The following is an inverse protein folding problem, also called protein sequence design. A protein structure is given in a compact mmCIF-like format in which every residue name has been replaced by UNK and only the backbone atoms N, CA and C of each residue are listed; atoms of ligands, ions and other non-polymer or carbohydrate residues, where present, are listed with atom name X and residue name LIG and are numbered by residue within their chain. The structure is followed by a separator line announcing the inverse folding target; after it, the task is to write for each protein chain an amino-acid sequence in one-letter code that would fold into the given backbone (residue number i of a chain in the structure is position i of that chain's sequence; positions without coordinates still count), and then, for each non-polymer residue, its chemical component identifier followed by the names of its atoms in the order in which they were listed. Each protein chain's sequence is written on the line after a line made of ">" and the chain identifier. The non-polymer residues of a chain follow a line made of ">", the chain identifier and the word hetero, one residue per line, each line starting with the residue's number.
data_IF_348882572080
#
_entry.id   IF_348882572080
#
_cell.length_a   1.000
_cell.length_b   1.000
_cell.length_c   1.000
_cell.angle_alpha   90.00
_cell.angle_beta   90.00
_cell.angle_gamma   90.00
#
_symmetry.space_group_name_H-M   'P 1'
#
loop_
_entity.id
_entity.type
_entity.pdbx_description
1 polymer ?
#
# COMPACT_ATOMS: atom_id res chain seq x y z
N UNK A 1 -5.26 -15.55 6.90
CA UNK A 1 -4.43 -14.65 7.81
C UNK A 1 -3.38 -15.54 7.62
N UNK A 2 -2.20 -14.89 7.20
CA UNK A 2 -0.84 -15.46 7.48
C UNK A 2 -0.61 -16.41 8.45
N UNK A 3 -0.23 -17.95 8.28
CA UNK A 3 0.24 -18.26 9.45
C UNK A 3 1.15 -18.43 10.03
N UNK A 4 1.12 -19.16 11.22
CA UNK A 4 2.48 -18.42 11.84
C UNK A 4 3.51 -19.08 11.59
N UNK A 5 3.10 -20.63 10.83
CA UNK A 5 4.26 -21.57 10.07
C UNK A 5 5.13 -20.48 9.05
N UNK A 6 4.81 -19.70 8.50
CA UNK A 6 5.08 -18.57 7.13
C UNK A 6 6.30 -17.98 8.00
N UNK A 7 5.93 -17.11 8.89
CA UNK A 7 6.78 -16.24 10.04
C UNK A 7 7.68 -17.32 10.81
N UNK A 8 7.69 -18.09 10.57
CA UNK A 8 8.85 -19.26 11.47
C UNK A 8 9.98 -19.95 10.24
N UNK A 9 9.39 -19.59 8.98
CA UNK A 9 10.17 -20.16 7.84
C UNK A 9 11.99 -19.05 7.74
N UNK A 10 12.72 -19.98 7.42
CA UNK A 10 14.10 -19.30 7.19
C UNK A 10 14.01 -17.89 6.46
N UNK A 11 14.19 -16.97 6.94
CA UNK A 11 14.30 -15.57 6.42
C UNK A 11 14.65 -15.36 4.47
N UNK A 12 15.87 -16.12 4.20
CA UNK A 12 16.03 -16.42 2.88
C UNK A 12 14.45 -17.14 2.18
N UNK A 13 14.10 -18.24 2.87
CA UNK A 13 12.60 -18.45 1.97
C UNK A 13 11.41 -17.37 2.14
N UNK A 14 11.48 -17.07 3.69
CA UNK A 14 10.59 -15.87 3.18
C UNK A 14 10.62 -14.69 2.32
N UNK A 15 12.05 -14.58 2.44
CA UNK A 15 12.23 -12.91 0.60
C UNK A 15 12.06 -13.71 -0.25
N UNK A 16 12.59 -15.11 -0.95
CA UNK A 16 11.83 -15.72 -2.09
C UNK A 16 10.47 -15.97 -2.36
N UNK A 17 9.81 -16.24 -1.17
CA UNK A 17 8.26 -16.15 -1.21
C UNK A 17 8.15 -14.75 -1.51
N UNK A 18 8.36 -13.68 -0.22
CA UNK A 18 7.86 -12.56 -0.74
C UNK A 18 8.36 -11.47 -2.16
N UNK A 19 9.38 -11.88 -2.70
CA UNK A 19 9.78 -11.75 -4.36
C UNK A 19 9.04 -12.37 -4.90
N UNK A 20 8.21 -13.93 -4.98
CA UNK A 20 7.76 -13.92 -5.92
C UNK A 20 6.20 -13.83 -5.99
N UNK A 21 5.54 -13.36 -4.80
CA UNK A 21 4.60 -12.50 -4.71
C UNK A 21 4.07 -11.14 -5.03
N UNK A 22 5.34 -10.46 -4.93
CA UNK A 22 5.71 -9.15 -5.24
C UNK A 22 5.74 -8.98 -7.04
N UNK A 23 6.27 -10.30 -7.58
CA UNK A 23 6.44 -10.39 -9.01
C UNK A 23 5.00 -10.44 -9.53
N UNK A 24 4.47 -11.35 -9.02
CA UNK A 24 3.17 -12.18 -9.36
C UNK A 24 1.96 -10.63 -9.65
N UNK A 25 2.27 -10.09 -8.28
CA UNK A 25 1.38 -8.98 -7.95
C UNK A 25 1.67 -7.74 -8.66
N UNK A 26 2.59 -7.75 -9.27
CA UNK A 26 2.80 -6.48 -9.86
C UNK A 26 2.42 -6.56 -11.00
N UNK A 27 2.30 -7.87 -11.74
CA UNK A 27 2.35 -8.11 -13.38
C UNK A 27 0.72 -8.49 -13.15
N UNK A 28 -0.07 -8.53 -12.45
CA UNK A 28 -1.40 -9.22 -12.82
C UNK A 28 -2.38 -8.56 -11.85
N UNK A 29 -3.31 -8.13 -11.48
CA UNK A 29 -4.37 -7.70 -10.86
C UNK A 29 -4.73 -9.01 -10.53
N UNK A 30 -5.02 -9.10 -8.42
CA UNK A 30 -5.46 -10.02 -7.80
C UNK A 30 -6.31 -11.18 -8.61
N UNK A 31 -7.61 -10.71 -9.50
CA UNK A 31 -8.40 -11.03 -10.11
C UNK A 31 -8.18 -12.38 -11.17
N UNK A 32 -6.82 -12.08 -11.73
CA UNK A 32 -5.74 -12.58 -12.78
C UNK A 32 -4.68 -13.17 -12.30
N UNK A 33 -4.35 -12.74 -10.64
CA UNK A 33 -3.15 -13.42 -10.16
C UNK A 33 -3.24 -15.23 -9.91
N UNK A 34 -2.15 -15.99 -10.03
CA UNK A 34 -2.11 -17.28 -10.12
C UNK A 34 -1.49 -18.00 -9.24
N UNK A 35 -1.72 -18.97 -8.47
CA UNK A 35 -1.38 -19.55 -7.48
C UNK A 35 0.18 -20.70 -7.93
N UNK A 36 -0.20 -21.00 -9.34
CA UNK A 36 0.67 -21.82 -10.31
C UNK A 36 2.09 -20.79 -10.29
N UNK A 37 1.80 -19.59 -11.13
CA UNK A 37 3.11 -18.75 -11.21
C UNK A 37 3.88 -18.32 -9.87
N UNK A 38 3.31 -18.50 -8.86
CA UNK A 38 3.90 -17.61 -7.62
C UNK A 38 4.55 -19.13 -6.94
N UNK A 39 4.38 -20.50 -7.10
CA UNK A 39 4.74 -21.19 -6.67
C UNK A 39 5.83 -21.56 -7.63
N UNK A 40 5.82 -21.71 -8.88
CA UNK A 40 7.18 -21.84 -9.57
C UNK A 40 8.08 -20.98 -9.22
N UNK A 41 8.08 -19.65 -9.25
CA UNK A 41 8.99 -18.73 -8.68
C UNK A 41 9.50 -18.65 -7.55
N UNK A 42 9.01 -19.13 -6.37
CA UNK A 42 8.86 -19.49 -5.46
C UNK A 42 10.26 -20.12 -5.07
N UNK A 43 9.89 -21.34 -6.26
CA UNK A 43 9.98 -23.23 -6.30
C UNK A 43 9.71 -23.49 -4.50
N UNK A 44 8.22 -23.68 -4.71
CA UNK A 44 7.26 -24.69 -3.49
C UNK A 44 6.80 -25.14 -3.90
N UNK A 45 6.48 -26.58 -3.29
CA UNK A 45 5.39 -27.19 -3.48
C UNK A 45 3.77 -26.36 -3.75
N UNK A 46 2.77 -26.73 -4.55
CA UNK A 46 1.89 -25.94 -4.22
C UNK A 46 1.28 -26.32 -2.75
N UNK A 47 0.95 -27.44 -2.23
CA UNK A 47 0.51 -27.85 -1.11
C UNK A 47 1.38 -26.75 0.37
N UNK A 48 2.72 -26.25 -0.28
CA UNK A 48 3.17 -25.61 0.63
C UNK A 48 2.87 -23.76 0.75
N UNK A 49 2.13 -23.57 -0.09
CA UNK A 49 1.06 -22.02 -0.61
C UNK A 49 0.34 -22.28 0.29
N UNK A 50 -0.77 -23.08 0.46
CA UNK A 50 -2.07 -23.46 1.17
C UNK A 50 -1.34 -23.98 2.50
N UNK A 51 -0.21 -24.10 3.00
CA UNK A 51 0.29 -23.97 4.03
C UNK A 51 0.62 -22.30 5.18
N UNK A 52 1.03 -21.62 4.24
CA UNK A 52 1.17 -20.50 4.54
C UNK A 52 0.16 -19.52 4.31
N UNK A 53 -0.54 -19.39 3.15
CA UNK A 53 -1.74 -18.41 2.54
C UNK A 53 -3.06 -19.34 2.69
N UNK A 54 -4.51 -19.01 3.25
CA UNK A 54 -5.25 -19.21 2.56
C UNK A 54 -6.04 -19.74 1.29
N UNK A 55 -5.66 -18.42 0.75
CA UNK A 55 -6.03 -18.20 -0.59
C UNK A 55 -4.63 -16.96 -1.32
N UNK A 56 -5.60 -16.62 -2.32
CA UNK A 56 -4.58 -15.72 -3.09
C UNK A 56 -4.75 -14.20 -2.74
N UNK A 57 -6.00 -13.75 -1.95
CA UNK A 57 -6.46 -12.50 -1.16
C UNK A 57 -5.61 -12.39 0.01
N UNK A 58 -5.42 -13.59 0.69
CA UNK A 58 -4.47 -13.95 1.71
C UNK A 58 -2.69 -13.28 1.56
N UNK A 59 -2.58 -14.04 0.54
CA UNK A 59 -1.16 -13.75 0.21
C UNK A 59 -1.02 -12.65 -0.40
N UNK A 60 -1.94 -11.75 -0.96
CA UNK A 60 -1.67 -10.21 -1.46
C UNK A 60 -1.85 -9.04 -0.09
N UNK A 61 -2.67 -9.75 0.72
CA UNK A 61 -2.97 -8.56 1.79
C UNK A 61 -1.98 -9.18 2.80
N UNK A 62 -1.38 -10.50 2.92
CA UNK A 62 0.21 -10.37 3.24
C UNK A 62 1.48 -9.36 2.84
N UNK A 63 1.45 -9.39 1.47
CA UNK A 63 2.50 -8.61 0.65
C UNK A 63 2.07 -7.14 0.81
N UNK A 64 0.93 -6.68 0.53
CA UNK A 64 0.78 -5.15 0.41
C UNK A 64 0.54 -4.94 1.67
N UNK A 65 0.60 -5.54 3.04
CA UNK A 65 0.73 -5.14 4.66
C UNK A 65 2.55 -4.79 4.58
N UNK A 66 2.85 -5.67 4.20
CA UNK A 66 4.49 -5.90 4.03
C UNK A 66 5.10 -4.36 3.66
N UNK A 67 4.78 -4.05 2.65
CA UNK A 67 4.82 -3.32 1.47
C UNK A 67 4.67 -1.63 2.12
N UNK A 68 3.49 -1.27 2.63
CA UNK A 68 2.94 -0.52 3.44
C UNK A 68 3.74 -0.10 4.79
N UNK A 69 4.23 -0.93 5.38
CA UNK A 69 4.72 -1.36 6.66
C UNK A 69 6.62 -0.51 6.11
N UNK A 70 6.77 -0.91 5.03
CA UNK A 70 8.10 -0.28 4.33
C UNK A 70 8.40 0.91 4.17
N UNK A 71 7.28 1.46 3.25
CA UNK A 71 7.40 2.52 2.79
C UNK A 71 6.78 4.07 3.94
N UNK A 72 5.78 3.24 4.72
CA UNK A 72 5.38 4.89 5.22
C UNK A 72 6.27 4.72 7.29
N UNK A 73 7.54 4.36 7.04
CA UNK A 73 8.17 4.00 7.94
C UNK A 73 8.78 5.17 8.36
N UNK A 74 9.06 6.12 7.63
CA UNK A 74 9.48 7.74 7.94
C UNK A 74 8.15 8.74 7.71
N UNK A 75 6.92 8.18 7.94
CA UNK A 75 6.25 9.01 7.56
C UNK A 75 5.30 9.91 8.87
N UNK A 76 5.08 10.56 8.96
CA UNK A 76 4.05 10.87 10.10
C UNK A 76 2.99 9.97 10.18
N UNK A 77 2.71 9.85 11.61
CA UNK A 77 1.82 8.74 11.76
C UNK A 77 0.43 9.03 11.60
N UNK A 78 -0.06 10.46 11.90
CA UNK A 78 -1.33 11.05 11.84
C UNK A 78 -1.06 12.79 10.75
N UNK A 79 -2.14 13.41 9.89
CA UNK A 79 -1.95 14.80 9.83
C UNK A 79 -2.09 15.06 11.49
N UNK A 80 -1.81 16.38 11.76
CA UNK A 80 -2.29 17.56 12.60
C UNK A 80 -2.70 19.28 11.53
N UNK A 81 -3.23 20.08 12.37
CA UNK A 81 -2.73 21.39 11.88
C UNK A 81 -1.44 21.81 11.99
N UNK A 82 -0.60 21.08 12.58
CA UNK A 82 0.77 21.94 12.77
C UNK A 82 1.93 21.00 11.89
N UNK A 83 1.34 20.31 11.49
CA UNK A 83 2.58 19.25 10.33
C UNK A 83 1.70 19.22 8.93
N UNK A 84 1.02 19.77 8.54
CA UNK A 84 0.74 19.52 7.04
C UNK A 84 1.35 20.09 5.98
N UNK A 85 2.83 20.65 6.25
CA UNK A 85 3.78 20.46 5.28
C UNK A 85 4.33 19.60 5.19
N UNK A 86 4.46 19.23 6.49
CA UNK A 86 5.23 17.87 6.31
C UNK A 86 4.69 16.92 5.60
N UNK A 87 3.59 16.89 6.51
CA UNK A 87 2.80 15.41 5.94
C UNK A 87 2.36 15.86 4.12
N UNK A 88 2.11 17.26 4.04
CA UNK A 88 2.18 17.06 2.03
C UNK A 88 3.02 16.32 1.30
N UNK A 89 4.70 16.79 2.17
CA UNK A 89 5.80 16.29 1.74
C UNK A 89 6.30 15.29 1.54
N UNK A 90 5.58 14.38 2.36
CA UNK A 90 5.49 12.84 2.02
C UNK A 90 4.94 12.73 1.16
N UNK A 91 4.22 12.94 0.62
CA UNK A 91 4.10 12.34 -0.86
C UNK A 91 4.88 11.99 -1.72
N UNK A 92 6.17 13.07 -2.20
CA UNK A 92 6.80 12.77 -2.91
C UNK A 92 7.90 11.67 -2.43
N UNK A 93 7.83 11.32 -0.97
CA UNK A 93 8.67 10.42 -0.13
C UNK A 93 8.46 8.86 -0.36
N UNK A 94 6.97 9.10 -0.03
CA UNK A 94 5.85 8.06 -0.89
C UNK A 94 6.37 7.22 -2.08
N UNK A 95 6.70 7.71 -2.92
CA UNK A 95 6.75 7.38 -4.28
C UNK A 95 8.07 7.63 -4.57
N UNK A 96 8.66 7.92 -3.76
CA UNK A 96 10.54 7.26 -4.25
C UNK A 96 10.62 6.38 -3.28
N UNK A 97 10.38 6.52 -1.93
CA UNK A 97 10.35 5.00 -1.48
C UNK A 97 10.05 3.76 -1.93
N UNK A 98 8.29 3.74 -2.74
CA UNK A 98 7.68 3.08 -3.60
C UNK A 98 8.28 2.33 -4.48
N UNK A 99 9.17 3.39 -5.57
CA UNK A 99 10.35 3.12 -6.44
C UNK A 99 11.72 2.94 -6.41
N UNK A 100 12.12 2.62 -4.91
CA UNK A 100 13.47 1.98 -5.04
C UNK A 100 13.26 0.84 -4.17
N UNK A 101 12.31 0.57 -3.70
CA UNK A 101 11.72 -0.76 -3.23
C UNK A 101 11.04 -1.78 -4.66
N UNK A 102 10.77 -1.15 -4.99
CA UNK A 102 9.97 -1.65 -5.94
C UNK A 102 8.83 -2.34 -6.27
N UNK A 103 7.82 -1.38 -5.65
CA UNK A 103 6.58 -1.63 -4.78
C UNK A 103 5.31 -0.90 -6.00
N UNK A 104 6.17 0.39 -6.72
CA UNK A 104 5.37 1.00 -7.33
C UNK A 104 4.06 0.45 -8.47
N UNK A 105 4.74 -0.71 -9.04
CA UNK A 105 3.30 -1.08 -9.92
C UNK A 105 2.49 -1.98 -8.92
N UNK A 106 2.89 -3.04 -7.80
CA UNK A 106 2.12 -3.00 -7.19
C UNK A 106 0.97 -2.03 -6.45
N UNK A 107 1.26 -1.07 -5.99
CA UNK A 107 0.62 0.27 -5.46
C UNK A 107 -0.37 0.58 -6.44
N UNK A 108 -0.03 0.74 -7.82
CA UNK A 108 -0.61 1.39 -8.99
C UNK A 108 -1.68 0.11 -9.47
N UNK A 109 -1.12 -1.30 -9.34
CA UNK A 109 -3.01 -2.36 -9.66
C UNK A 109 -3.28 -2.13 -8.56
N UNK A 110 -3.02 -1.89 -7.25
CA UNK A 110 -4.02 -1.63 -6.18
C UNK A 110 -5.00 -0.79 -6.35
N UNK A 111 -4.69 0.52 -6.79
CA UNK A 111 -5.65 1.35 -6.87
C UNK A 111 -6.33 1.36 -7.96
N UNK A 112 -6.20 0.87 -9.35
CA UNK A 112 -6.67 0.56 -10.69
C UNK A 112 -7.56 -0.87 -10.48
N UNK A 113 -7.27 -1.86 -9.82
CA UNK A 113 -8.36 -2.82 -9.89
C UNK A 113 -8.39 -3.43 -8.25
N UNK A 114 -7.11 -3.86 -7.43
CA UNK A 114 -7.66 -4.58 -6.59
C UNK A 114 -8.49 -4.06 -5.67
N UNK A 115 -8.17 -2.94 -5.66
CA UNK A 115 -8.71 -2.08 -3.62
C UNK A 115 -10.53 -2.25 -3.64
N UNK A 116 -11.25 -2.57 -4.67
CA UNK A 116 -12.88 -2.59 -5.04
C UNK A 116 -12.78 -3.93 -4.72
N UNK A 117 -12.10 -5.15 -5.27
CA UNK A 117 -11.85 -6.36 -4.86
C UNK A 117 -12.01 -6.98 -3.54
N UNK A 118 -11.15 -6.25 -2.81
CA UNK A 118 -10.91 -6.40 -1.56
C UNK A 118 -11.77 -6.23 -0.19
N UNK A 119 -12.86 -5.39 -0.75
CA UNK A 119 -14.04 -4.30 0.00
C UNK A 119 -13.47 -3.27 0.89
N UNK A 120 -14.01 -2.01 1.28
CA UNK A 120 -14.03 -1.42 1.80
C UNK A 120 -14.59 -0.95 2.85
N UNK A 121 -13.58 -0.85 4.00
CA UNK A 121 -14.28 -0.14 5.46
C UNK A 121 -14.44 0.97 5.52
N UNK A 122 -15.57 1.87 6.31
CA UNK A 122 -15.73 2.89 6.21
C UNK A 122 -14.71 3.55 7.21
N UNK A 123 -13.92 4.52 6.94
CA UNK A 123 -13.56 5.21 7.75
C UNK A 123 -13.70 5.18 9.30
N UNK A 124 -13.06 5.49 10.58
CA UNK A 124 -13.68 5.61 11.78
C UNK A 124 -13.66 7.00 12.00
N UNK A 125 -14.90 7.75 13.19
CA UNK A 125 -15.17 8.73 13.39
C UNK A 125 -14.14 9.56 14.18
N UNK A 126 -13.13 9.70 15.02
CA UNK A 126 -13.03 10.30 16.13
C UNK A 126 -13.46 11.21 16.58
N UNK A 127 -13.40 11.29 18.53
CA UNK A 127 -14.25 12.09 19.27
C UNK A 127 -13.94 13.43 19.75
N UNK A 128 -12.46 13.78 19.23
CA UNK A 128 -11.88 14.98 19.68
C UNK A 128 -12.44 16.07 18.69
N UNK A 129 -11.82 17.25 19.11
CA UNK A 129 -12.65 18.49 18.24
C UNK A 129 -12.25 18.83 17.35
N UNK A 130 -10.78 18.43 16.55
CA UNK A 130 -9.96 18.51 14.79
C UNK A 130 -10.21 17.34 14.41
N UNK A 131 -10.93 16.35 14.90
CA UNK A 131 -10.94 14.97 14.11
C UNK A 131 -11.89 15.80 12.38
N UNK A 132 -12.40 16.38 12.66
CA UNK A 132 -13.28 16.51 11.26
C UNK A 132 -12.18 16.85 10.18
N UNK A 133 -11.26 18.36 10.38
CA UNK A 133 -10.03 18.63 10.32
C UNK A 133 -8.98 17.52 9.73
N UNK A 134 -8.76 16.94 10.67
CA UNK A 134 -7.80 15.69 10.95
C UNK A 134 -8.49 14.48 9.41
N UNK A 135 -9.66 14.29 9.48
CA UNK A 135 -10.48 13.38 8.48
C UNK A 135 -10.19 13.94 7.15
N UNK A 136 -10.29 15.44 6.83
CA UNK A 136 -10.33 16.34 5.33
C UNK A 136 -9.02 16.09 5.03
N UNK A 137 -8.06 15.89 5.77
CA UNK A 137 -6.65 16.18 5.41
C UNK A 137 -6.60 14.34 4.85
N UNK A 138 -6.56 13.99 5.83
CA UNK A 138 -6.19 12.65 5.54
C UNK A 138 -6.94 11.85 4.02
N UNK A 139 -8.13 12.49 4.20
CA UNK A 139 -8.80 12.13 2.73
C UNK A 139 -8.30 12.60 1.81
N UNK A 140 -7.98 14.07 1.33
CA UNK A 140 -7.58 14.38 0.19
C UNK A 140 -6.42 14.13 0.20
N UNK A 141 -5.28 13.92 1.36
CA UNK A 141 -3.88 13.07 1.35
C UNK A 141 -3.86 12.30 0.26
N UNK A 142 -5.14 10.98 -0.06
CA UNK A 142 -5.03 9.52 -0.20
C UNK A 142 -5.72 9.68 -1.24
N UNK A 143 -6.20 11.00 -1.84
CA UNK A 143 -6.76 11.11 -3.14
C UNK A 143 -5.73 11.71 -4.10
N UNK A 144 -4.95 12.11 -3.61
CA UNK A 144 -3.74 13.03 -4.48
C UNK A 144 -2.55 12.05 -4.55
N UNK A 145 -2.07 10.99 -3.21
CA UNK A 145 -1.38 9.97 -3.34
C UNK A 145 -1.51 8.97 -4.76
N UNK A 146 -2.77 8.83 -4.90
CA UNK A 146 -3.61 7.85 -5.47
C UNK A 146 -3.44 8.53 -7.01
N UNK A 147 -4.03 9.45 -7.29
CA UNK A 147 -3.82 10.38 -8.51
C UNK A 147 -2.09 10.32 -9.13
N UNK A 148 -1.29 10.73 -7.74
CA UNK A 148 0.22 11.02 -8.42
C UNK A 148 0.69 9.43 -9.09
N UNK A 149 -0.16 8.41 -8.23
CA UNK A 149 0.89 6.85 -8.75
C UNK A 149 0.22 6.63 -9.56
N UNK A 150 -1.13 7.02 -10.43
CA UNK A 150 -1.63 6.71 -11.57
C UNK A 150 -1.44 7.98 -12.79
N UNK A 151 -1.01 8.74 -12.71
CA UNK A 151 -0.68 9.93 -13.11
C UNK A 151 0.26 10.55 -12.67
N UNK A 152 1.39 9.99 -12.83
CA UNK A 152 2.96 10.80 -12.18
C UNK A 152 3.25 12.28 -12.78
N UNK A 153 3.20 12.29 -14.14
CA UNK A 153 3.24 13.41 -14.88
C UNK A 153 2.55 14.69 -13.75
N UNK A 154 1.31 14.66 -13.01
CA UNK A 154 0.56 15.64 -12.31
C UNK A 154 0.95 16.16 -11.31
N UNK A 155 2.20 15.23 -10.26
CA UNK A 155 2.48 15.11 -9.04
C UNK A 155 2.86 16.99 -8.51
N UNK A 156 3.80 17.83 -9.24
CA UNK A 156 3.71 18.73 -8.88
C UNK A 156 2.57 19.59 -8.76
N UNK A 157 1.14 19.89 -9.98
CA UNK A 157 0.17 20.26 -9.95
C UNK A 157 -0.54 19.61 -8.78
N UNK A 158 -0.82 18.23 -8.52
CA UNK A 158 -1.41 17.47 -7.53
C UNK A 158 -0.69 18.39 -5.93
N UNK A 159 0.09 18.05 -5.93
CA UNK A 159 0.67 18.96 -4.93
C UNK A 159 0.71 20.41 -4.79
N UNK A 160 0.86 20.95 -5.44
CA UNK A 160 0.16 22.20 -5.18
C UNK A 160 -1.20 22.51 -5.01
N UNK A 161 -2.06 22.15 -5.68
CA UNK A 161 -3.83 22.05 -5.33
C UNK A 161 -3.94 21.44 -3.87
N UNK A 162 -3.24 20.09 -3.55
CA UNK A 162 -3.39 20.08 -2.24
C UNK A 162 -3.27 21.18 -1.35
N UNK A 163 -1.82 21.67 -1.26
CA UNK A 163 -1.03 22.75 -0.40
C UNK A 163 -2.62 24.17 -0.22
N UNK A 164 -3.22 24.35 -1.50
CA UNK A 164 -3.64 25.09 -1.83
C UNK A 164 -5.25 25.34 -0.69
N UNK A 165 -5.60 23.73 -1.09
CA UNK A 165 -6.43 23.62 0.20
C UNK A 165 -6.19 23.63 1.34
N UNK A 166 -5.62 22.81 2.12
CA UNK A 166 -5.09 22.51 3.38
C UNK A 166 -4.50 23.89 3.49
N UNK A 167 -4.22 25.34 2.85
CA UNK A 167 -4.06 26.11 3.59
C UNK A 167 -5.12 26.72 4.57
N UNK A 168 -6.55 26.35 3.77
CA UNK A 168 -7.44 27.17 4.28
C UNK A 168 -8.13 26.54 5.00
N UNK A 169 -7.86 25.21 5.83
CA UNK A 169 -8.02 23.88 6.93
C UNK A 169 -7.64 25.00 8.24
N UNK A 170 -6.17 25.56 7.98
CA UNK A 170 -5.56 26.30 9.15
C UNK A 170 -6.50 27.01 9.74
#
# INVERSE_FOLDING_TARGET
>A
MVSATFEHLPVEKQSRIRQALLNEFSHYPLADAQVARIVKDANIARGAFYKYFDDLTDAYRYLFGVAMVEIHRTMPKRPTLDNIDEYVDSIRKFILEADEAGYRQLIKLHYQYNEGFLGRRPTTIPSDADSAKEWAITALYHQTVRDVVLDPESMDERIKQLRVVLQNVK
#
